data_IF_135185179303
#
_entry.id   IF_135185179303
#
_cell.length_a   1.000
_cell.length_b   1.000
_cell.length_c   1.000
_cell.angle_alpha   90.00
_cell.angle_beta   90.00
_cell.angle_gamma   90.00
#
_symmetry.space_group_name_H-M   'P 1'
#
loop_
_entity.id
_entity.type
_entity.pdbx_description
1 polymer ?
#
# COMPACT_ATOMS: atom_id res chain seq x y z
N UNK A 1 -10.20 -28.05 8.40
CA UNK A 1 -11.17 -27.30 7.92
C UNK A 1 -11.90 -25.89 8.72
N UNK A 2 -10.71 -24.69 9.23
CA UNK A 2 -11.20 -23.40 9.21
C UNK A 2 -10.33 -22.16 8.96
N UNK A 3 -9.54 -22.63 8.36
CA UNK A 3 -8.53 -21.61 7.97
C UNK A 3 -9.15 -20.82 6.06
N UNK A 4 -9.32 -21.72 5.55
CA UNK A 4 -9.68 -21.51 3.88
C UNK A 4 -11.01 -20.34 4.04
N UNK A 5 -11.99 -20.78 5.00
CA UNK A 5 -13.51 -20.06 4.90
C UNK A 5 -12.92 -18.27 5.42
N UNK A 6 -11.86 -17.86 6.29
CA UNK A 6 -11.56 -16.30 6.34
C UNK A 6 -10.90 -16.02 5.21
N UNK A 7 -10.68 -16.75 4.28
CA UNK A 7 -9.65 -16.34 2.96
C UNK A 7 -10.58 -15.62 1.45
N UNK A 8 -11.79 -16.65 2.08
CA UNK A 8 -12.74 -16.05 0.86
C UNK A 8 -13.16 -15.20 0.81
N UNK A 9 -13.62 -14.73 2.34
CA UNK A 9 -15.22 -13.89 2.70
C UNK A 9 -14.09 -12.46 2.10
N UNK A 10 -13.17 -12.07 2.59
CA UNK A 10 -12.05 -11.05 2.33
C UNK A 10 -11.85 -10.74 0.66
N UNK A 11 -12.02 -11.91 -0.07
CA UNK A 11 -11.71 -12.09 -1.45
C UNK A 11 -13.08 -11.85 -2.47
N UNK A 12 -14.30 -12.23 -2.06
CA UNK A 12 -15.56 -12.10 -2.82
C UNK A 12 -16.25 -11.28 -2.05
N UNK A 13 -17.28 -10.92 -1.19
CA UNK A 13 -17.98 -10.04 -0.38
C UNK A 13 -17.64 -8.59 -0.36
N UNK A 14 -18.08 -8.02 -0.27
CA UNK A 14 -18.01 -6.10 -0.29
C UNK A 14 -17.72 -5.67 1.34
N UNK A 15 -15.84 -6.52 1.83
CA UNK A 15 -15.47 -6.81 3.29
C UNK A 15 -14.97 -4.88 3.55
N UNK A 16 -14.98 -4.17 2.36
CA UNK A 16 -14.67 -2.68 2.75
C UNK A 16 -15.74 -2.24 3.28
N UNK A 17 -14.96 -1.29 4.11
CA UNK A 17 -15.93 -0.55 5.31
C UNK A 17 -16.89 0.29 4.73
N UNK A 18 -18.48 -0.51 4.32
CA UNK A 18 -19.63 0.16 3.77
C UNK A 18 -20.36 1.63 4.41
N UNK A 19 -20.08 1.43 5.60
CA UNK A 19 -20.84 2.64 6.33
C UNK A 19 -19.72 3.77 7.04
N UNK A 20 -18.21 3.41 7.04
CA UNK A 20 -16.79 3.89 7.55
C UNK A 20 -16.08 4.51 6.33
N UNK A 21 -15.74 5.77 6.10
CA UNK A 21 -14.95 6.46 4.99
C UNK A 21 -13.33 6.57 5.76
N UNK A 22 -12.62 6.92 4.51
CA UNK A 22 -11.29 6.75 5.44
C UNK A 22 -10.44 8.13 5.87
N UNK A 23 -11.73 9.22 5.75
CA UNK A 23 -11.81 10.21 6.22
C UNK A 23 -10.29 11.27 5.17
N UNK A 24 -10.34 10.75 3.85
CA UNK A 24 -9.29 11.08 3.01
C UNK A 24 -9.84 11.45 1.95
N UNK A 25 -11.15 11.68 2.26
CA UNK A 25 -11.95 12.67 1.54
C UNK A 25 -11.63 14.41 2.04
N UNK A 26 -11.49 14.44 3.07
CA UNK A 26 -11.35 15.64 3.78
C UNK A 26 -10.07 16.54 3.27
N UNK A 27 -8.97 15.74 2.80
CA UNK A 27 -7.84 16.61 2.54
C UNK A 27 -7.88 16.61 1.06
N UNK A 28 -7.25 17.64 0.51
CA UNK A 28 -7.21 18.42 -0.60
C UNK A 28 -5.59 18.88 -0.73
N UNK A 29 -5.00 17.99 -1.66
CA UNK A 29 -3.77 18.32 -1.97
C UNK A 29 -3.59 19.53 -3.10
N UNK A 30 -2.56 20.29 -2.89
CA UNK A 30 -2.81 21.95 -3.43
C UNK A 30 -2.69 20.99 -4.66
N UNK A 31 -3.11 21.65 -5.91
CA UNK A 31 -2.75 20.80 -7.22
C UNK A 31 -1.75 22.13 -7.92
N UNK A 32 -0.58 21.98 -7.77
CA UNK A 32 0.25 22.88 -8.79
C UNK A 32 0.87 22.17 -10.32
N UNK A 33 0.17 22.89 -11.05
CA UNK A 33 0.02 22.83 -12.53
C UNK A 33 1.57 23.31 -13.46
N UNK A 34 2.35 23.75 -12.27
CA UNK A 34 3.63 24.79 -12.93
C UNK A 34 4.51 24.29 -12.45
N UNK A 35 4.81 22.37 -12.18
CA UNK A 35 5.78 21.80 -11.12
C UNK A 35 7.03 21.82 -12.41
N UNK A 36 8.04 23.37 -12.09
CA UNK A 36 9.24 22.97 -12.86
C UNK A 36 10.24 21.64 -12.41
N UNK A 37 9.03 20.30 -12.51
CA UNK A 37 9.91 19.34 -11.43
C UNK A 37 9.06 18.18 -12.65
N UNK A 38 10.90 17.47 -13.33
CA UNK A 38 10.34 16.51 -14.30
C UNK A 38 10.33 15.31 -13.51
N UNK A 39 8.91 14.26 -13.83
CA UNK A 39 8.82 13.67 -13.24
C UNK A 39 9.20 11.99 -13.18
N UNK A 40 10.62 12.25 -14.38
CA UNK A 40 11.68 10.97 -14.49
C UNK A 40 12.97 11.19 -13.15
N UNK A 41 12.74 12.52 -12.64
CA UNK A 41 13.26 12.78 -11.12
C UNK A 41 13.11 12.95 -9.89
N UNK A 42 11.88 12.43 -9.64
CA UNK A 42 10.91 12.25 -8.64
C UNK A 42 11.44 11.03 -8.00
N UNK A 43 12.00 11.29 -6.61
CA UNK A 43 13.00 10.00 -5.99
C UNK A 43 11.55 9.85 -5.21
N UNK A 44 10.93 8.46 -4.98
CA UNK A 44 10.23 7.77 -3.89
C UNK A 44 11.08 6.65 -2.98
N UNK A 45 11.92 6.65 -3.09
CA UNK A 45 12.89 5.91 -1.80
C UNK A 45 13.16 6.35 -0.59
N UNK A 46 13.05 5.45 0.25
CA UNK A 46 12.96 6.16 2.00
C UNK A 46 13.76 5.26 2.92
N UNK A 47 14.40 5.80 3.63
CA UNK A 47 15.13 4.81 4.89
C UNK A 47 13.48 4.62 5.82
N UNK A 48 13.46 3.35 6.38
CA UNK A 48 13.21 2.88 6.90
C UNK A 48 13.50 1.67 7.99
N UNK A 49 13.15 1.83 9.04
CA UNK A 49 14.34 0.82 10.35
C UNK A 49 15.50 0.39 9.35
N UNK A 50 16.50 1.33 8.59
CA UNK A 50 17.62 0.80 8.93
C UNK A 50 18.02 0.18 7.43
N UNK A 51 16.67 -0.05 6.52
CA UNK A 51 16.75 -0.41 5.02
C UNK A 51 16.20 0.78 4.31
N UNK A 52 16.78 0.68 2.88
CA UNK A 52 15.95 1.61 2.02
C UNK A 52 15.18 0.54 1.60
N UNK A 53 14.10 1.94 1.19
CA UNK A 53 12.67 1.10 -0.23
C UNK A 53 12.70 1.84 -0.66
N UNK A 54 12.28 1.35 -2.40
CA UNK A 54 12.28 2.24 -3.12
C UNK A 54 10.91 3.40 -3.46
N UNK A 55 9.86 3.40 -2.32
CA UNK A 55 8.72 3.99 -2.19
C UNK A 55 8.58 3.78 -0.74
N UNK A 56 7.48 5.12 -0.33
CA UNK A 56 6.95 4.93 1.13
C UNK A 56 5.77 4.61 1.56
N UNK A 57 5.50 2.95 0.99
CA UNK A 57 4.66 2.39 0.92
C UNK A 57 5.20 0.58 2.03
N UNK A 58 4.36 0.05 2.83
CA UNK A 58 4.24 -1.15 3.34
C UNK A 58 2.84 -1.84 3.26
N UNK A 59 3.08 -3.19 2.86
CA UNK A 59 2.18 -3.80 2.81
C UNK A 59 1.85 -4.53 4.07
N UNK A 60 0.50 -3.72 4.78
CA UNK A 60 0.51 -4.60 5.74
C UNK A 60 -0.14 -6.11 6.31
N UNK A 61 0.38 -6.88 6.86
CA UNK A 61 -0.27 -8.32 6.96
C UNK A 61 -1.67 -8.25 6.87
N UNK A 62 -1.84 -8.85 6.41
CA UNK A 62 -4.18 -9.32 5.41
C UNK A 62 -4.07 -10.74 6.28
N UNK A 63 -3.08 -12.12 6.20
CA UNK A 63 -3.39 -13.01 7.12
C UNK A 63 -2.04 -13.66 7.41
N UNK A 64 -1.99 -14.10 8.87
CA UNK A 64 -0.50 -14.29 9.34
C UNK A 64 0.74 -15.04 8.35
N UNK A 65 2.10 -13.92 8.21
CA UNK A 65 2.73 -14.18 7.41
C UNK A 65 2.70 -15.07 6.00
N UNK A 66 2.07 -14.09 4.98
CA UNK A 66 2.11 -14.51 4.09
C UNK A 66 3.64 -14.07 2.69
N UNK A 67 3.92 -15.48 2.64
CA UNK A 67 4.82 -15.24 1.56
C UNK A 67 4.58 -14.19 0.30
N UNK A 68 3.52 -13.71 0.47
CA UNK A 68 2.64 -12.85 -0.90
C UNK A 68 3.60 -11.60 -0.82
N UNK A 69 3.44 -10.95 0.04
CA UNK A 69 4.08 -9.76 0.91
C UNK A 69 5.70 -9.94 0.81
N UNK A 70 6.17 -11.09 1.06
CA UNK A 70 7.79 -10.95 0.97
C UNK A 70 7.99 -10.59 -0.44
N UNK A 71 7.30 -11.07 -1.58
CA UNK A 71 7.33 -11.12 -2.94
C UNK A 71 6.61 -9.59 -3.38
N UNK A 72 6.36 -9.27 -2.94
CA UNK A 72 5.85 -7.69 -3.69
C UNK A 72 7.04 -6.60 -3.04
N UNK A 73 7.19 -6.31 -1.73
CA UNK A 73 8.20 -6.24 -1.06
C UNK A 73 9.92 -6.56 -1.74
N UNK A 74 10.14 -7.73 -2.17
CA UNK A 74 11.35 -7.87 -3.08
C UNK A 74 11.04 -6.99 -4.40
N UNK A 75 10.10 -7.09 -4.93
CA UNK A 75 9.53 -6.61 -6.53
C UNK A 75 9.59 -4.99 -5.54
N UNK A 76 9.85 -4.27 -4.95
CA UNK A 76 9.38 -2.70 -4.44
C UNK A 76 10.89 -2.33 -3.84
N UNK A 77 11.60 -3.53 -3.72
CA UNK A 77 13.47 -3.04 -3.29
C UNK A 77 14.18 -3.76 -4.28
N UNK A 78 13.73 -4.37 -5.53
CA UNK A 78 14.77 -4.64 -6.68
C UNK A 78 14.75 -3.16 -7.77
#
# INVERSE_FOLDING_TARGET
MRKRRHIDVCLSEAVQYQTLTTGLERYRLPYNALTQTNLATIDLGVEFLGKRLQAPVLIGAMTGGSELSGTINRNLAA
#
